data_IF_808337373425
#
_entry.id   IF_808337373425
#
_cell.length_a   1.000
_cell.length_b   1.000
_cell.length_c   1.000
_cell.angle_alpha   90.00
_cell.angle_beta   90.00
_cell.angle_gamma   90.00
#
_symmetry.space_group_name_H-M   'P 1'
#
loop_
_entity.id
_entity.type
_entity.pdbx_description
1 polymer ?
#
# COMPACT_ATOMS: atom_id res chain seq x y z
N UNK A 1 -3.55 -21.31 15.77
CA UNK A 1 -4.09 -21.61 14.76
C UNK A 1 -5.56 -21.17 14.49
N UNK A 2 -5.68 -19.55 14.90
CA UNK A 2 -6.64 -18.97 14.92
C UNK A 2 -6.74 -17.81 14.30
N UNK A 3 -6.18 -17.03 13.45
CA UNK A 3 -5.78 -15.64 12.78
C UNK A 3 -6.28 -15.94 11.41
N UNK A 4 -5.70 -17.08 10.60
CA UNK A 4 -5.89 -17.48 9.19
C UNK A 4 -7.55 -16.91 8.24
N UNK A 5 -8.55 -16.97 9.42
CA UNK A 5 -9.81 -16.77 8.82
C UNK A 5 -9.83 -15.22 8.46
N UNK A 6 -9.27 -14.27 9.64
CA UNK A 6 -9.33 -13.13 9.31
C UNK A 6 -8.98 -11.93 8.35
N UNK A 7 -8.14 -12.99 7.60
CA UNK A 7 -7.25 -12.37 6.27
C UNK A 7 -8.43 -12.43 5.04
N UNK A 8 -8.93 -12.95 4.80
CA UNK A 8 -10.22 -12.86 3.86
C UNK A 8 -11.64 -12.59 4.73
N UNK A 9 -11.65 -12.09 5.08
CA UNK A 9 -12.96 -11.60 6.14
C UNK A 9 -13.37 -10.23 5.34
N UNK A 10 -14.21 -10.23 4.34
CA UNK A 10 -14.95 -9.17 3.46
C UNK A 10 -15.83 -8.39 5.09
N UNK A 11 -16.01 -8.24 5.88
CA UNK A 11 -16.43 -7.51 7.23
C UNK A 11 -15.38 -6.61 8.10
N UNK A 12 -14.19 -7.30 7.69
CA UNK A 12 -13.00 -6.47 7.93
C UNK A 12 -12.57 -5.24 6.64
N UNK A 13 -11.79 -4.02 7.10
CA UNK A 13 -11.11 -3.50 6.50
C UNK A 13 -9.86 -4.14 6.32
N UNK A 14 -9.92 -3.95 4.85
CA UNK A 14 -8.46 -4.76 4.68
C UNK A 14 -7.78 -3.57 3.44
N UNK A 15 -6.67 -3.71 4.47
CA UNK A 15 -5.41 -2.50 3.74
C UNK A 15 -4.05 -3.20 3.06
N UNK A 16 -3.73 -2.43 2.19
CA UNK A 16 -2.58 -3.26 1.12
C UNK A 16 -1.43 -2.32 1.10
N UNK A 17 -0.06 -2.56 1.43
CA UNK A 17 1.02 -1.95 1.45
C UNK A 17 2.11 -2.19 0.99
N UNK A 18 2.80 -2.44 0.03
CA UNK A 18 4.04 -2.84 -0.91
C UNK A 18 5.17 -1.91 -0.37
N UNK A 19 6.13 -2.75 0.72
CA UNK A 19 7.08 -1.84 1.18
C UNK A 19 8.06 -2.81 1.14
N UNK A 20 9.62 -2.24 1.15
CA UNK A 20 10.66 -3.09 1.28
C UNK A 20 11.30 -3.01 2.80
N UNK A 21 10.84 -1.37 3.06
CA UNK A 21 11.08 -0.69 4.33
C UNK A 21 10.40 -1.14 5.15
N UNK A 22 11.11 -1.63 5.95
CA UNK A 22 10.14 -1.72 7.23
C UNK A 22 9.75 -0.46 8.19
N UNK A 23 10.47 0.61 8.46
CA UNK A 23 10.20 1.92 8.76
C UNK A 23 8.99 2.29 8.05
N UNK A 24 8.70 2.24 7.26
CA UNK A 24 7.87 2.58 6.15
C UNK A 24 6.25 2.78 6.28
N UNK A 25 7.02 1.04 6.04
CA UNK A 25 5.49 -0.18 6.62
C UNK A 25 5.19 0.40 7.78
N UNK A 26 5.32 0.67 9.00
CA UNK A 26 5.59 1.13 10.46
C UNK A 26 4.83 2.02 10.55
N UNK A 27 5.32 3.00 9.64
CA UNK A 27 4.71 4.35 9.74
C UNK A 27 2.95 4.43 8.93
N UNK A 28 2.93 3.94 7.73
CA UNK A 28 2.20 4.07 7.43
C UNK A 28 0.98 3.57 8.51
N UNK A 29 1.08 2.20 9.00
CA UNK A 29 0.16 1.31 10.17
C UNK A 29 -0.12 2.13 11.26
N UNK A 30 0.95 2.72 11.53
CA UNK A 30 0.83 3.44 13.13
C UNK A 30 -0.25 4.33 12.54
N UNK A 31 0.16 5.19 11.79
CA UNK A 31 -0.87 6.71 11.09
C UNK A 31 -2.26 5.77 11.10
N UNK A 32 -2.63 4.75 10.31
CA UNK A 32 -3.76 4.27 10.12
C UNK A 32 -4.44 3.77 11.21
N UNK A 33 -3.77 3.04 12.20
CA UNK A 33 -4.11 2.55 13.84
C UNK A 33 -4.63 3.72 14.51
N UNK A 34 -3.66 5.05 14.24
CA UNK A 34 -3.68 6.08 15.57
C UNK A 34 -5.28 6.75 14.81
N UNK A 35 -5.74 6.73 14.01
CA UNK A 35 -6.92 7.27 13.36
C UNK A 35 -8.26 7.22 13.60
N UNK A 36 -8.29 5.81 13.35
CA UNK A 36 -9.31 4.87 13.99
C UNK A 36 -9.94 4.72 15.07
N UNK A 37 -11.35 4.57 15.16
CA UNK A 37 -11.94 4.46 16.21
C UNK A 37 -12.39 2.88 16.79
N UNK A 38 -12.46 1.69 16.29
CA UNK A 38 -12.15 0.61 15.93
C UNK A 38 -10.31 -0.23 15.83
N UNK A 39 -9.59 0.06 15.66
CA UNK A 39 -8.32 -0.34 15.12
C UNK A 39 -8.50 -2.08 14.96
N UNK A 40 -9.35 -2.81 16.13
CA UNK A 40 -9.47 -4.29 15.91
C UNK A 40 -9.94 -4.67 14.67
N UNK A 41 -10.43 -3.87 14.12
CA UNK A 41 -11.34 -4.05 12.80
C UNK A 41 -10.63 -3.76 11.11
N UNK A 42 -9.30 -3.13 11.74
CA UNK A 42 -8.16 -2.98 10.53
C UNK A 42 -7.60 -4.49 10.25
N UNK A 43 -7.24 -4.42 9.02
CA UNK A 43 -6.01 -6.00 8.56
C UNK A 43 -4.85 -5.37 7.61
N UNK A 44 -3.72 -5.28 7.66
CA UNK A 44 -2.88 -4.82 6.51
C UNK A 44 -2.09 -5.77 6.61
N UNK A 45 -2.11 -6.03 4.82
CA UNK A 45 -1.41 -7.28 4.13
C UNK A 45 -0.75 -6.36 3.60
N UNK A 46 0.79 -6.41 4.41
CA UNK A 46 2.02 -6.15 3.94
C UNK A 46 2.42 -6.82 2.70
N UNK A 47 3.07 -6.42 1.84
CA UNK A 47 3.81 -7.34 0.72
C UNK A 47 5.29 -6.59 0.87
N UNK A 48 6.13 -7.50 0.73
CA UNK A 48 7.89 -7.17 0.67
C UNK A 48 8.69 -8.48 -0.06
N UNK A 49 9.52 -8.57 -0.53
CA UNK A 49 10.75 -9.35 -0.85
C UNK A 49 11.35 -10.28 0.08
N UNK A 50 11.48 -11.16 -0.30
CA UNK A 50 12.26 -11.77 0.22
C UNK A 50 13.49 -11.96 1.72
N UNK A 51 14.11 -11.24 0.80
CA UNK A 51 15.12 -10.45 1.69
C UNK A 51 14.70 -9.36 3.35
N UNK A 52 13.54 -8.79 2.93
CA UNK A 52 13.22 -7.83 3.77
C UNK A 52 12.26 -8.48 4.95
N UNK A 53 11.68 -9.89 4.28
CA UNK A 53 10.44 -10.53 5.42
C UNK A 53 11.56 -11.10 6.74
N UNK A 54 12.60 -11.76 6.24
CA UNK A 54 13.42 -11.81 7.00
C UNK A 54 13.77 -11.07 8.49
N UNK A 55 14.07 -9.99 7.57
CA UNK A 55 13.87 -8.51 8.61
C UNK A 55 13.00 -8.09 9.48
N UNK A 56 11.75 -7.93 8.37
CA UNK A 56 10.37 -7.83 9.04
C UNK A 56 9.93 -8.63 9.90
N UNK A 57 10.46 -10.28 9.58
CA UNK A 57 9.78 -11.15 11.02
C UNK A 57 10.47 -11.67 12.09
N UNK A 58 12.14 -10.97 11.92
CA UNK A 58 12.70 -10.89 13.10
C UNK A 58 12.58 -9.35 13.87
N UNK A 59 11.76 -8.28 13.38
CA UNK A 59 11.56 -7.06 13.69
C UNK A 59 10.19 -7.18 14.16
N UNK A 60 9.55 -8.71 13.64
CA UNK A 60 7.79 -9.12 14.15
C UNK A 60 7.88 -8.20 15.29
N UNK A 61 8.66 -8.66 16.25
CA UNK A 61 8.13 -8.45 17.93
C UNK A 61 7.83 -6.83 18.09
N UNK A 62 8.71 -6.08 17.05
CA UNK A 62 8.38 -4.87 17.74
C UNK A 62 6.68 -3.87 16.63
N UNK A 63 6.65 -4.87 15.80
CA UNK A 63 5.68 -4.73 14.85
C UNK A 63 4.12 -5.25 15.45
N UNK A 64 4.59 -5.99 16.67
CA UNK A 64 3.67 -6.86 17.38
C UNK A 64 3.10 -6.13 18.23
N UNK A 65 3.89 -5.19 19.11
CA UNK A 65 3.33 -4.33 20.01
C UNK A 65 2.90 -3.30 19.34
N UNK A 66 2.42 -3.02 18.14
CA UNK A 66 1.74 -2.33 17.55
C UNK A 66 0.35 -2.39 16.99
N UNK A 67 0.50 -3.55 16.29
CA UNK A 67 -0.65 -4.48 15.88
C UNK A 67 -0.33 -5.98 15.52
N UNK A 68 -1.97 -7.19 15.68
CA UNK A 68 -2.09 -7.78 14.96
C UNK A 68 -2.10 -7.91 13.75
N UNK A 69 -0.90 -7.72 13.10
CA UNK A 69 -1.05 -8.05 11.81
C UNK A 69 -0.25 -9.53 11.22
N UNK A 70 -0.90 -9.88 10.41
CA UNK A 70 -0.62 -11.22 9.88
C UNK A 70 0.21 -10.66 8.27
N UNK A 71 1.50 -10.25 8.22
CA UNK A 71 2.58 -10.59 7.07
C UNK A 71 2.30 -11.78 6.23
N UNK A 72 1.80 -11.55 4.95
CA UNK A 72 2.35 -12.30 3.98
C UNK A 72 3.18 -12.11 4.08
N UNK A 73 4.72 -12.83 3.25
CA UNK A 73 5.42 -12.26 2.63
C UNK A 73 5.32 -13.30 1.27
N UNK A 74 5.25 -12.94 -0.04
CA UNK A 74 5.40 -13.20 -1.01
C UNK A 74 6.81 -13.42 -1.37
N UNK A 75 7.36 -14.22 -1.94
CA UNK A 75 8.76 -15.08 -2.16
C UNK A 75 8.76 -15.13 -4.02
N UNK A 76 8.73 -13.95 -4.93
CA UNK A 76 8.98 -14.29 -5.94
C UNK A 76 9.98 -14.45 -6.65
N UNK A 77 10.56 -16.20 -6.71
CA UNK A 77 11.50 -16.44 -6.60
C UNK A 77 12.08 -15.96 -8.13
N UNK A 78 13.46 -15.45 -8.26
CA UNK A 78 14.26 -15.60 -9.29
C UNK A 78 15.40 -16.84 -9.19
N UNK A 79 15.37 -17.39 -10.08
CA UNK A 79 16.21 -18.60 -10.18
C UNK A 79 17.76 -18.28 -9.75
N UNK A 80 18.71 -18.24 -9.18
CA UNK A 80 19.93 -18.60 -8.49
C UNK A 80 21.17 -18.99 -9.73
N UNK A 81 21.71 -17.18 -10.00
CA UNK A 81 22.46 -17.71 -10.60
C UNK A 81 24.02 -16.52 -9.70
N UNK A 82 24.85 -17.60 -8.96
CA UNK A 82 26.26 -16.73 -8.36
C UNK A 82 26.74 -15.75 -9.24
N UNK A 83 26.51 -14.61 -8.37
CA UNK A 83 27.34 -13.52 -8.64
C UNK A 83 27.32 -12.18 -7.36
N UNK A 84 27.96 -12.27 -6.36
CA UNK A 84 28.96 -10.95 -5.74
C UNK A 84 27.64 -10.37 -5.37
N UNK A 85 27.82 -9.40 -3.76
CA UNK A 85 26.84 -8.11 -3.71
C UNK A 85 27.31 -7.03 -3.96
N UNK A 86 26.47 -6.72 -5.46
CA UNK A 86 26.58 -5.56 -6.26
C UNK A 86 24.70 -4.59 -5.41
N UNK A 87 25.89 -4.01 -4.78
CA UNK A 87 24.89 -2.54 -4.08
C UNK A 87 24.82 -2.32 -5.73
N UNK A 88 23.34 -1.82 -5.35
CA UNK A 88 22.35 -0.72 -6.45
C UNK A 88 20.68 -1.49 -6.25
N UNK A 89 19.79 -1.63 -5.94
CA UNK A 89 18.86 -1.77 -5.63
C UNK A 89 17.92 -1.58 -6.69
N UNK A 90 18.33 -0.56 -7.70
CA UNK A 90 17.63 -0.26 -8.82
C UNK A 90 16.46 -1.20 -9.59
N UNK A 91 16.63 -2.63 -9.67
CA UNK A 91 15.66 -3.45 -10.39
C UNK A 91 14.21 -3.61 -9.73
N UNK A 92 14.46 -3.57 -8.32
CA UNK A 92 13.48 -3.98 -7.51
C UNK A 92 12.33 -3.26 -7.06
N UNK A 93 12.78 -2.21 -7.20
CA UNK A 93 11.69 -1.13 -6.96
C UNK A 93 10.54 -1.06 -8.08
N UNK A 94 11.05 -1.41 -9.37
CA UNK A 94 10.42 -2.12 -10.43
C UNK A 94 9.13 -3.15 -10.12
N UNK A 95 9.72 -4.22 -9.37
CA UNK A 95 9.03 -5.50 -9.06
C UNK A 95 7.74 -5.38 -8.12
N UNK A 96 7.56 -4.82 -7.25
CA UNK A 96 6.62 -4.32 -6.50
C UNK A 96 5.96 -3.36 -6.68
N UNK A 97 6.24 -2.71 -7.18
CA UNK A 97 5.54 -1.26 -8.25
C UNK A 97 4.93 -1.95 -9.45
N UNK A 98 4.85 -2.98 -9.87
CA UNK A 98 4.44 -4.00 -10.89
C UNK A 98 2.96 -4.73 -10.21
N UNK A 99 3.40 -5.38 -9.06
CA UNK A 99 3.01 -5.98 -8.51
C UNK A 99 1.05 -5.58 -7.96
N UNK A 100 1.38 -4.34 -7.73
CA UNK A 100 0.35 -3.67 -7.04
C UNK A 100 -1.29 -4.05 -8.52
N UNK A 101 -0.64 -3.66 -9.79
CA UNK A 101 -1.91 -4.46 -10.91
C UNK A 101 -2.41 -5.87 -10.18
N UNK A 102 -1.58 -6.41 -9.86
CA UNK A 102 -1.93 -7.90 -9.49
C UNK A 102 -3.04 -8.20 -8.25
N UNK A 103 -3.03 -6.86 -7.40
CA UNK A 103 -3.82 -7.24 -6.36
C UNK A 103 -5.50 -8.27 -6.20
N UNK A 104 -5.86 -8.03 -6.99
CA UNK A 104 -6.96 -9.00 -7.43
C UNK A 104 -6.25 -10.31 -7.63
N UNK A 105 -5.62 -10.75 -8.16
CA UNK A 105 -5.15 -12.35 -8.14
C UNK A 105 -4.47 -12.91 -6.71
N UNK A 106 -3.64 -11.88 -6.05
CA UNK A 106 -2.97 -12.00 -4.82
C UNK A 106 -3.99 -12.02 -3.56
N UNK A 107 -5.23 -11.21 -4.08
CA UNK A 107 -6.43 -11.53 -2.82
C UNK A 107 -7.76 -11.49 -3.62
N UNK A 108 -7.73 -13.04 -4.52
CA UNK A 108 -9.27 -13.08 -5.17
C UNK A 108 -10.58 -13.67 -4.08
N UNK A 109 -10.38 -13.51 -2.79
CA UNK A 109 -11.35 -13.62 -1.83
C UNK A 109 -11.90 -12.39 -1.33
N UNK A 110 -11.21 -11.43 -1.36
CA UNK A 110 -11.83 -9.81 -1.00
C UNK A 110 -12.57 -8.98 -1.92
N UNK A 111 -13.26 -8.54 -1.57
CA UNK A 111 -14.71 -7.80 -2.15
C UNK A 111 -13.69 -6.26 -2.62
N UNK A 112 -13.06 -6.03 -1.68
CA UNK A 112 -12.19 -4.65 -1.63
C UNK A 112 -11.40 -4.13 -0.83
N UNK A 113 -10.17 -3.61 -1.26
CA UNK A 113 -8.99 -3.75 -0.48
C UNK A 113 -8.98 -2.14 -0.95
N UNK A 114 -8.41 -1.08 0.08
CA UNK A 114 -7.55 -0.23 0.14
C UNK A 114 -6.23 -0.16 0.15
N UNK A 115 -5.49 0.32 -1.22
CA UNK A 115 -4.24 0.24 -1.38
C UNK A 115 -3.27 2.10 -0.96
N UNK A 116 -2.26 1.62 -0.14
CA UNK A 116 -1.15 2.59 0.18
C UNK A 116 -0.05 2.18 -0.21
N UNK A 117 0.33 3.47 -0.95
CA UNK A 117 1.96 3.44 -0.95
C UNK A 117 2.39 3.31 0.51
N UNK A 118 4.42 3.19 0.97
CA UNK A 118 4.94 3.27 1.96
C UNK A 118 5.37 4.36 2.24
N UNK A 119 5.46 5.46 1.34
CA UNK A 119 5.51 6.85 1.52
C UNK A 119 4.59 7.91 2.50
N UNK A 120 3.15 7.30 2.28
CA UNK A 120 2.32 8.15 3.36
C UNK A 120 2.39 7.76 4.74
N UNK A 121 1.61 8.87 5.11
CA UNK A 121 0.84 8.86 6.41
C UNK A 121 -0.50 9.72 6.47
N UNK A 122 -1.13 8.66 6.99
CA UNK A 122 -2.64 8.68 7.56
C UNK A 122 -3.07 9.75 8.56
N UNK A 123 -3.84 10.17 8.21
CA UNK A 123 -4.28 11.74 8.97
C UNK A 123 -5.66 11.49 9.57
N UNK A 124 -6.47 10.81 9.38
CA UNK A 124 -7.91 10.87 9.33
C UNK A 124 -8.64 8.91 8.86
N UNK A 125 -9.37 8.93 9.84
CA UNK A 125 -9.87 7.47 9.07
C UNK A 125 -10.45 7.24 7.70
N UNK A 126 -9.82 5.78 7.16
CA UNK A 126 -9.72 5.58 6.03
C UNK A 126 -11.21 4.29 5.64
N UNK A 127 -11.54 4.75 6.67
CA UNK A 127 -13.24 2.97 6.53
C UNK A 127 -14.08 3.87 5.65
N UNK A 128 -14.41 4.93 5.71
CA UNK A 128 -15.48 5.28 4.65
C UNK A 128 -15.29 4.75 2.70
N UNK A 129 -13.77 4.96 3.07
CA UNK A 129 -13.44 4.81 1.32
C UNK A 129 -14.25 2.73 0.86
N UNK A 130 -14.15 2.44 2.05
CA UNK A 130 -14.75 0.79 1.93
C UNK A 130 -16.16 0.75 1.82
N UNK A 131 -16.80 1.78 1.86
CA UNK A 131 -18.69 2.33 1.45
C UNK A 131 -18.79 3.30 0.24
N UNK A 132 -17.58 3.54 -0.30
CA UNK A 132 -17.62 3.94 -1.45
C UNK A 132 -18.45 3.34 -2.70
N UNK A 133 -19.34 4.01 -3.76
CA UNK A 133 -19.36 3.10 -4.81
C UNK A 133 -18.47 3.40 -6.21
N UNK A 134 -18.53 2.50 -6.62
CA UNK A 134 -17.26 2.66 -7.58
C UNK A 134 -18.38 2.88 -8.91
N UNK A 135 -19.27 2.85 -8.78
CA UNK A 135 -20.26 2.66 -9.80
C UNK A 135 -19.91 2.25 -11.09
N UNK A 136 -19.71 0.58 -11.08
CA UNK A 136 -19.23 -0.60 -11.86
C UNK A 136 -17.30 -0.50 -12.31
N UNK A 137 -16.55 0.62 -11.61
CA UNK A 137 -15.09 0.57 -11.96
C UNK A 137 -14.90 -0.57 -11.36
N UNK A 138 -13.23 -0.81 -11.88
CA UNK A 138 -12.68 -1.77 -10.86
C UNK A 138 -11.77 -1.46 -9.84
N UNK A 139 -11.32 -0.14 -9.83
CA UNK A 139 -10.36 0.71 -8.90
C UNK A 139 -10.81 2.17 -9.02
N UNK A 140 -10.83 2.71 -7.99
CA UNK A 140 -10.87 4.60 -7.96
C UNK A 140 -9.57 4.88 -7.39
N UNK A 141 -9.28 6.15 -7.61
CA UNK A 141 -8.57 6.70 -7.41
C UNK A 141 -8.18 7.93 -7.10
N UNK A 142 -7.58 8.70 -5.81
CA UNK A 142 -7.56 10.34 -5.88
C UNK A 142 -7.32 10.91 -6.92
N UNK A 143 -7.73 11.97 -7.23
CA UNK A 143 -7.70 13.05 -8.60
C UNK A 143 -6.64 14.05 -8.25
N UNK A 144 -5.43 13.65 -8.77
CA UNK A 144 -4.33 14.63 -8.63
C UNK A 144 -4.65 16.20 -8.69
N UNK A 145 -3.93 16.63 -7.95
CA UNK A 145 -4.21 18.18 -8.18
C UNK A 145 -3.06 18.68 -9.59
N UNK A 146 -3.47 18.99 -10.64
CA UNK A 146 -2.83 18.89 -11.38
C UNK A 146 -2.37 20.61 -11.35
N UNK A 147 -1.12 21.12 -11.17
CA UNK A 147 -0.74 22.48 -11.68
C UNK A 147 -0.63 22.28 -13.21
N UNK A 148 -1.80 22.68 -13.61
CA UNK A 148 -2.26 23.02 -15.20
C UNK A 148 -0.63 24.13 -14.99
N UNK A 149 0.10 23.91 -16.00
CA UNK A 149 1.03 24.99 -16.58
C UNK A 149 0.04 26.31 -16.67
N UNK A 150 0.33 27.13 -15.96
CA UNK A 150 -0.15 28.43 -16.70
C UNK A 150 1.06 28.60 -17.74
N UNK A 151 1.21 28.54 -18.33
CA UNK A 151 2.39 28.73 -19.83
C UNK A 151 1.19 29.16 -20.61
N UNK A 152 1.16 30.65 -20.67
CA UNK A 152 1.06 31.84 -21.74
C UNK A 152 0.15 31.18 -22.45
N UNK A 153 -1.52 32.35 -21.90
CA UNK A 153 -2.21 32.95 -22.65
C UNK A 153 -2.14 34.77 -22.69
N UNK A 154 -1.05 34.73 -23.34
CA UNK A 154 -1.11 36.35 -23.64
C UNK A 154 -0.95 36.14 -24.97
N UNK A 155 -2.61 36.22 -25.38
CA UNK A 155 -3.17 36.96 -26.52
C UNK A 155 -4.30 38.16 -26.70
N UNK A 156 -4.02 39.09 -27.08
CA UNK A 156 -4.62 40.22 -27.52
C UNK A 156 -6.27 40.53 -26.33
N UNK A 157 -5.42 41.70 -25.99
CA UNK A 157 -6.82 42.72 -25.48
C UNK A 157 -5.84 44.33 -26.19
N UNK A 158 -5.66 44.49 -27.45
CA UNK A 158 -5.54 46.16 -27.63
C UNK A 158 -6.73 46.58 -27.57
N UNK A 159 -7.12 47.24 -26.53
CA UNK A 159 -8.39 48.09 -26.45
C UNK A 159 -7.92 48.92 -27.41
N UNK A 160 -9.64 49.06 -28.20
CA UNK A 160 -9.95 50.41 -28.82
C UNK A 160 -10.41 51.25 -28.05
N UNK A 161 -9.82 52.40 -27.81
CA UNK A 161 -10.08 53.94 -27.65
C UNK A 161 -9.03 54.79 -28.10
#
# INVERSE_FOLDING_TARGET
MKNSRRLVENYLYHFCIFADNVIAASVVVNSTVSNVDHPKQLVFHIVTNGLSYNAMQKRRRVLLQLLDTDSRAYDFGDQETNSEPKVRNTKYLSSLNHLRFYIPEIYPQLEKIVFLDDDVVVQKDLTSLFSLDLHGNVNGSVETCSPLLQISESLSDSESV
#
